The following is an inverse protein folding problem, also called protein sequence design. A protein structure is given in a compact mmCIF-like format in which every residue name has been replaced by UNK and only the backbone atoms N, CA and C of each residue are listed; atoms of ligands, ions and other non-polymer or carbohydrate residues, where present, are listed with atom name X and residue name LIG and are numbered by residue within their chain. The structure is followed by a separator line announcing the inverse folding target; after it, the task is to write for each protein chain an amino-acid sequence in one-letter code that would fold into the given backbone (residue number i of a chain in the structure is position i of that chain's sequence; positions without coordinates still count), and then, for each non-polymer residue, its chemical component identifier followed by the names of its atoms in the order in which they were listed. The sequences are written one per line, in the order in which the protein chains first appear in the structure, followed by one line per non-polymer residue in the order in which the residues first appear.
data_IF_055910946697
#
_entry.id   IF_055910946697
#
_cell.length_a   1.000
_cell.length_b   1.000
_cell.length_c   1.000
_cell.angle_alpha   90.00
_cell.angle_beta   90.00
_cell.angle_gamma   90.00
#
_symmetry.space_group_name_H-M   'P 1'
#
loop_
_entity.id
_entity.type
_entity.pdbx_description
1 polymer ?
#
# COMPACT_ATOMS: atom_id res chain seq x y z
N UNK A 1 -10.69 -14.50 34.50
CA UNK A 1 -9.40 -15.05 34.86
C UNK A 1 -8.38 -14.04 34.54
N UNK A 2 -7.05 -13.28 35.22
CA UNK A 2 -6.40 -12.47 34.87
C UNK A 2 -5.46 -12.81 33.69
N UNK A 3 -5.53 -11.91 32.76
CA UNK A 3 -4.27 -12.50 31.85
C UNK A 3 -3.45 -11.36 31.86
N UNK A 4 -2.10 -11.45 32.21
CA UNK A 4 -1.10 -10.93 31.46
C UNK A 4 -0.42 -10.49 30.12
N UNK A 5 -0.21 -9.23 30.13
CA UNK A 5 0.36 -8.87 28.62
C UNK A 5 1.85 -8.77 28.66
N UNK A 6 2.60 -9.48 27.55
CA UNK A 6 4.10 -9.37 27.28
C UNK A 6 4.57 -9.04 26.13
N UNK A 7 5.41 -8.21 26.05
CA UNK A 7 5.78 -7.40 24.70
C UNK A 7 6.71 -8.13 24.44
N UNK A 8 6.93 -8.83 22.84
CA UNK A 8 8.19 -8.75 22.91
C UNK A 8 7.99 -9.14 21.12
N UNK A 9 9.47 -8.71 20.50
CA UNK A 9 9.30 -7.79 19.61
C UNK A 9 10.67 -9.35 18.56
N UNK A 10 9.73 -10.02 17.94
CA UNK A 10 10.83 -10.71 17.12
C UNK A 10 11.04 -10.72 15.24
N UNK A 11 11.80 -10.20 15.60
CA UNK A 11 12.63 -9.78 13.82
C UNK A 11 13.38 -11.04 13.12
N UNK A 12 12.71 -11.99 12.07
CA UNK A 12 13.30 -13.21 11.77
C UNK A 12 13.57 -12.30 10.65
N UNK A 13 14.71 -12.79 9.98
CA UNK A 13 15.42 -12.72 8.96
C UNK A 13 16.28 -14.03 8.45
N UNK A 14 15.31 -14.43 7.35
CA UNK A 14 15.65 -15.82 6.53
C UNK A 14 16.15 -15.64 5.67
N UNK A 15 18.11 -16.49 5.89
CA UNK A 15 18.79 -16.81 5.75
C UNK A 15 18.90 -18.39 5.71
N UNK A 16 18.95 -19.22 4.52
CA UNK A 16 18.82 -21.16 4.33
C UNK A 16 20.58 -21.28 4.52
N UNK A 17 20.43 -22.01 5.84
CA UNK A 17 21.23 -23.34 5.51
C UNK A 17 21.32 -24.03 6.64
N UNK A 18 20.87 -25.29 6.63
CA UNK A 18 21.04 -26.02 7.35
C UNK A 18 22.75 -26.99 8.55
N UNK A 19 22.15 -27.35 9.64
CA UNK A 19 22.74 -28.95 9.95
C UNK A 19 22.08 -29.49 11.41
N UNK A 20 21.71 -30.14 11.26
CA UNK A 20 22.04 -31.20 13.00
C UNK A 20 23.05 -30.70 14.10
N UNK A 21 21.87 -30.85 15.25
CA UNK A 21 22.19 -32.08 16.47
C UNK A 21 21.54 -32.26 17.13
N UNK A 22 21.35 -33.08 17.85
CA UNK A 22 20.27 -33.38 19.16
C UNK A 22 21.42 -32.83 20.43
N UNK A 23 20.91 -31.90 20.97
CA UNK A 23 21.32 -32.15 22.55
C UNK A 23 20.62 -32.17 23.68
N UNK A 24 19.83 -33.16 24.02
CA UNK A 24 18.42 -32.79 25.86
C UNK A 24 19.13 -31.83 26.21
N UNK A 25 18.75 -30.10 26.16
CA UNK A 25 18.91 -29.67 27.06
C UNK A 25 17.52 -29.44 28.15
N UNK A 26 17.73 -29.71 29.48
CA UNK A 26 17.26 -29.61 30.41
C UNK A 26 16.22 -27.68 30.62
N UNK A 27 15.03 -27.80 30.41
CA UNK A 27 14.35 -26.82 30.05
C UNK A 27 14.33 -26.08 31.29
N UNK A 28 14.59 -24.72 31.31
CA UNK A 28 14.15 -23.90 32.40
C UNK A 28 12.63 -23.04 32.17
N UNK A 29 11.91 -23.63 33.54
CA UNK A 29 10.52 -23.60 33.48
C UNK A 29 10.00 -22.43 33.74
N UNK A 30 10.67 -21.54 33.31
CA UNK A 30 10.12 -20.46 33.55
C UNK A 30 9.76 -19.18 32.29
N UNK A 31 10.33 -19.93 31.09
CA UNK A 31 9.88 -18.99 29.47
C UNK A 31 8.52 -19.62 29.55
N UNK A 32 7.57 -18.22 28.92
CA UNK A 32 6.39 -18.68 27.85
C UNK A 32 7.40 -20.00 26.71
N UNK A 33 5.91 -20.45 26.20
CA UNK A 33 6.41 -21.38 25.06
C UNK A 33 6.42 -20.30 24.42
N UNK A 34 7.18 -20.92 22.97
CA UNK A 34 7.16 -20.59 22.13
C UNK A 34 6.08 -20.62 21.10
N UNK A 35 5.69 -19.40 20.60
CA UNK A 35 4.52 -19.62 19.21
C UNK A 35 5.27 -19.66 18.68
N UNK A 36 4.85 -20.59 17.34
CA UNK A 36 5.38 -20.81 16.27
C UNK A 36 4.30 -20.49 15.14
N UNK A 37 4.80 -19.64 14.08
CA UNK A 37 3.98 -19.30 13.37
C UNK A 37 3.08 -20.62 12.24
N UNK A 38 4.01 -21.66 12.69
CA UNK A 38 2.89 -22.88 12.14
C UNK A 38 1.65 -23.44 13.13
N UNK A 39 1.65 -22.75 14.12
CA UNK A 39 0.30 -22.62 15.04
C UNK A 39 -0.87 -21.56 14.79
N UNK A 40 -0.30 -20.84 13.90
CA UNK A 40 -1.56 -19.79 13.07
C UNK A 40 -1.57 -20.51 11.84
N UNK A 41 -3.38 -20.97 11.51
CA UNK A 41 -3.68 -20.80 10.06
C UNK A 41 -3.81 -19.57 9.60
N UNK A 42 -3.16 -19.47 8.86
CA UNK A 42 -2.99 -18.29 7.95
C UNK A 42 -3.00 -18.78 6.36
N UNK A 43 -3.96 -17.50 5.78
CA UNK A 43 -3.54 -17.25 4.19
C UNK A 43 -3.81 -15.68 3.63
N UNK A 44 -3.65 -16.07 2.78
CA UNK A 44 -3.50 -14.08 1.87
C UNK A 44 -4.42 -15.11 0.41
N UNK A 45 -5.33 -14.38 0.01
CA UNK A 45 -6.21 -14.44 -1.57
C UNK A 45 -6.64 -13.65 -1.97
N UNK A 46 -6.53 -13.61 -2.93
CA UNK A 46 -7.53 -12.31 -3.64
C UNK A 46 -8.65 -12.64 -3.90
N UNK A 47 -9.40 -11.72 -3.70
CA UNK A 47 -10.78 -12.11 -3.87
C UNK A 47 -11.58 -10.77 -4.46
N UNK A 48 -12.58 -10.76 -5.12
CA UNK A 48 -13.80 -9.84 -5.73
C UNK A 48 -14.80 -9.17 -4.13
N UNK A 49 -14.77 -8.42 -3.91
CA UNK A 49 -15.64 -8.32 -2.26
C UNK A 49 -15.91 -6.73 -3.07
N UNK A 50 -17.45 -6.49 -2.94
CA UNK A 50 -18.51 -5.07 -3.79
C UNK A 50 -17.62 -4.67 -5.00
N UNK A 51 -17.90 -5.94 -6.52
CA UNK A 51 -16.69 -5.52 -7.67
C UNK A 51 -15.92 -5.57 -7.30
N UNK A 52 -14.92 -5.13 -6.68
CA UNK A 52 -13.14 -4.98 -6.48
C UNK A 52 -12.59 -5.94 -6.11
N UNK A 53 -11.87 -6.00 -7.04
CA UNK A 53 -10.68 -7.19 -6.53
C UNK A 53 -9.91 -6.88 -5.60
N UNK A 54 -9.62 -7.43 -4.23
CA UNK A 54 -9.16 -7.11 -2.95
C UNK A 54 -8.67 -8.10 -2.95
N UNK A 55 -7.09 -8.00 -1.51
CA UNK A 55 -6.46 -9.03 -1.33
C UNK A 55 -6.98 -9.04 0.22
N UNK A 56 -7.28 -10.13 0.79
CA UNK A 56 -8.22 -10.67 1.61
C UNK A 56 -7.30 -11.41 2.51
N UNK A 57 -6.31 -11.05 3.94
CA UNK A 57 -6.13 -11.58 5.08
C UNK A 57 -6.26 -12.70 5.70
N UNK A 58 -6.60 -13.39 6.29
CA UNK A 58 -7.28 -14.68 7.15
C UNK A 58 -6.75 -15.51 7.97
N UNK A 59 -6.86 -15.33 9.33
CA UNK A 59 -5.87 -16.22 10.14
C UNK A 59 -7.08 -17.15 11.25
N UNK A 60 -6.96 -18.19 11.69
CA UNK A 60 -7.48 -18.70 12.46
C UNK A 60 -5.91 -19.39 13.76
N UNK A 61 -6.32 -18.45 14.79
CA UNK A 61 -5.28 -18.94 15.86
C UNK A 61 -5.83 -20.11 17.13
N UNK A 62 -4.54 -21.14 16.95
CA UNK A 62 -4.93 -22.73 17.37
C UNK A 62 -4.00 -22.75 18.62
N UNK A 63 -3.48 -20.86 19.18
CA UNK A 63 -2.97 -21.48 20.74
C UNK A 63 -4.25 -20.66 21.58
N UNK A 64 -3.35 -21.23 23.08
CA UNK A 64 -4.24 -20.68 23.97
C UNK A 64 -3.63 -18.92 24.39
N UNK A 65 -3.02 -18.29 23.53
CA UNK A 65 -2.80 -17.28 24.03
C UNK A 65 -3.67 -16.12 22.78
N UNK A 66 -4.06 -15.00 23.25
CA UNK A 66 -4.45 -13.56 22.73
C UNK A 66 -3.23 -12.88 21.52
N UNK A 67 -3.59 -12.74 20.89
CA UNK A 67 -2.73 -12.20 19.34
C UNK A 67 -3.49 -10.80 19.50
N UNK A 68 -2.13 -10.11 20.04
CA UNK A 68 -2.10 -8.56 20.48
C UNK A 68 -2.16 -7.37 19.18
N UNK A 69 -1.38 -8.53 18.43
CA UNK A 69 -0.98 -7.14 17.15
C UNK A 69 -0.65 -8.03 15.71
N UNK A 70 -1.03 -7.86 14.47
CA UNK A 70 -0.62 -8.50 13.97
C UNK A 70 -0.01 -7.03 12.53
N UNK A 71 1.15 -7.38 12.39
CA UNK A 71 2.10 -6.35 10.80
C UNK A 71 1.72 -7.29 9.28
N UNK A 72 1.33 -6.59 8.79
CA UNK A 72 1.47 -7.10 7.10
C UNK A 72 2.25 -6.01 6.66
N UNK A 73 3.47 -6.82 5.79
CA UNK A 73 4.40 -6.21 4.99
C UNK A 73 4.15 -6.47 3.75
N UNK A 74 3.60 -5.95 2.91
CA UNK A 74 3.66 -6.11 1.78
C UNK A 74 4.79 -5.54 0.89
N UNK A 75 5.11 -6.31 -0.56
CA UNK A 75 6.30 -6.33 -1.52
C UNK A 75 5.60 -6.74 -2.52
N UNK A 76 5.61 -5.57 -3.53
CA UNK A 76 4.75 -5.72 -4.93
C UNK A 76 6.00 -6.32 -5.56
N UNK A 77 5.48 -7.50 -6.27
CA UNK A 77 6.48 -7.86 -7.31
C UNK A 77 6.51 -6.66 -8.69
N UNK A 78 7.90 -6.67 -8.98
CA UNK A 78 7.96 -5.96 -10.30
C UNK A 78 6.69 -6.67 -11.05
N UNK A 79 6.19 -5.10 -11.85
CA UNK A 79 5.05 -5.23 -13.20
C UNK A 79 6.08 -6.49 -13.87
N UNK A 80 5.09 -7.67 -14.12
CA UNK A 80 5.72 -7.77 -15.19
C UNK A 80 4.70 -7.68 -16.47
N UNK A 81 5.19 -6.70 -17.12
CA UNK A 81 4.73 -6.00 -18.17
C UNK A 81 4.50 -7.16 -19.38
N UNK A 82 3.01 -8.36 -18.74
CA UNK A 82 3.22 -9.18 -20.37
C UNK A 82 2.61 -8.32 -21.60
N UNK A 83 3.48 -7.58 -21.96
CA UNK A 83 3.15 -6.81 -23.54
C UNK A 83 2.32 -8.33 -24.11
N UNK A 84 1.78 -9.20 -23.75
CA UNK A 84 1.34 -10.10 -25.05
C UNK A 84 -0.08 -10.23 -24.84
N UNK A 85 -0.67 -10.21 -23.69
CA UNK A 85 -2.48 -10.24 -23.89
C UNK A 85 -3.13 -9.92 -22.74
N UNK A 86 -3.39 -8.57 -22.35
CA UNK A 86 -4.62 -8.02 -21.65
C UNK A 86 -4.30 -6.16 -22.50
N UNK A 87 -5.85 -6.46 -23.00
CA UNK A 87 -6.19 -4.82 -23.45
C UNK A 87 -6.27 -3.92 -22.23
N UNK A 88 -5.91 -4.15 -21.05
CA UNK A 88 -5.94 -3.01 -20.00
C UNK A 88 -4.44 -2.43 -19.96
N UNK A 89 -4.71 -1.08 -20.99
CA UNK A 89 -3.41 -0.02 -21.15
C UNK A 89 -3.54 0.64 -19.80
N UNK A 90 -2.83 -0.16 -19.08
CA UNK A 90 -2.23 0.40 -17.76
C UNK A 90 -1.80 1.90 -17.93
N UNK A 91 -0.99 2.80 -19.12
CA UNK A 91 -0.50 3.74 -18.77
C UNK A 91 -1.24 4.67 -20.16
N UNK A 92 -2.18 5.10 -19.76
CA UNK A 92 -2.84 6.37 -20.98
C UNK A 92 -2.47 7.40 -20.50
N UNK A 93 -2.12 8.37 -21.45
CA UNK A 93 -1.45 9.39 -21.88
C UNK A 93 -1.66 10.32 -23.36
N UNK A 94 -3.01 11.73 -22.91
CA UNK A 94 -3.40 12.31 -24.23
C UNK A 94 -2.44 13.03 -25.08
N UNK A 95 -2.70 12.82 -26.21
CA UNK A 95 -2.25 14.11 -27.14
C UNK A 95 -3.24 15.48 -27.33
N UNK A 96 -4.02 15.51 -25.96
CA UNK A 96 -4.37 16.75 -26.29
C UNK A 96 -3.59 18.08 -26.09
N UNK A 97 -4.38 19.23 -26.17
CA UNK A 97 -4.15 20.73 -25.45
C UNK A 97 -4.00 20.73 -24.26
N UNK A 98 -4.87 20.03 -23.51
CA UNK A 98 -5.08 20.47 -21.98
C UNK A 98 -3.94 19.27 -21.48
N UNK A 99 -3.87 17.87 -22.19
CA UNK A 99 -2.83 17.30 -21.37
C UNK A 99 -1.20 17.75 -22.02
N UNK A 100 -1.06 18.78 -22.83
CA UNK A 100 0.39 19.09 -23.44
C UNK A 100 0.68 20.38 -21.93
N UNK A 101 -0.27 21.04 -21.60
CA UNK A 101 -0.12 22.01 -20.58
C UNK A 101 0.31 22.23 -19.16
N UNK A 102 0.53 20.32 -19.05
CA UNK A 102 1.37 19.94 -17.64
C UNK A 102 2.03 18.96 -18.05
N UNK A 103 3.40 18.28 -17.63
CA UNK A 103 4.46 17.34 -17.59
C UNK A 103 3.46 16.11 -17.60
N UNK A 104 4.52 15.14 -18.65
CA UNK A 104 4.28 13.79 -18.50
C UNK A 104 5.04 13.08 -17.27
N UNK A 105 4.15 12.60 -16.61
CA UNK A 105 4.62 11.88 -14.66
C UNK A 105 5.30 10.25 -15.32
N UNK A 106 6.39 10.42 -14.72
CA UNK A 106 7.24 9.63 -14.93
C UNK A 106 6.44 8.18 -13.68
N UNK A 107 5.29 7.82 -13.91
CA UNK A 107 4.54 6.68 -13.14
C UNK A 107 4.63 5.34 -13.80
N UNK A 108 4.34 4.27 -12.99
CA UNK A 108 4.24 2.94 -13.59
C UNK A 108 2.75 3.01 -14.17
N UNK A 109 2.00 3.12 -13.80
CA UNK A 109 0.49 3.17 -13.86
C UNK A 109 -0.20 4.56 -14.32
N UNK A 110 -0.63 4.97 -15.49
CA UNK A 110 -1.65 6.05 -15.57
C UNK A 110 -2.83 5.66 -16.24
N UNK A 111 -3.91 6.48 -15.76
CA UNK A 111 -5.12 6.04 -16.11
C UNK A 111 -6.00 7.72 -16.15
N UNK A 112 -6.15 7.98 -17.54
CA UNK A 112 -6.88 9.58 -17.67
C UNK A 112 -8.50 9.39 -17.40
N UNK A 113 -8.75 10.32 -16.78
CA UNK A 113 -10.14 10.35 -16.29
C UNK A 113 -11.08 10.76 -16.78
N UNK A 114 -10.34 12.07 -17.52
CA UNK A 114 -10.99 13.25 -18.84
C UNK A 114 -10.34 13.69 -19.02
N UNK A 115 -10.52 13.73 -20.74
CA UNK A 115 -10.08 14.20 -21.69
C UNK A 115 -10.51 15.23 -22.82
N UNK A 116 -11.17 16.48 -22.23
CA UNK A 116 -11.63 17.57 -23.33
C UNK A 116 -11.32 18.45 -23.43
N UNK A 117 -11.43 19.75 -24.04
CA UNK A 117 -10.79 20.54 -24.62
C UNK A 117 -10.72 21.70 -23.63
N UNK A 118 -11.42 21.43 -22.32
CA UNK A 118 -11.49 22.51 -20.99
C UNK A 118 -11.12 22.06 -19.51
N UNK A 119 -10.88 20.21 -19.62
CA UNK A 119 -10.68 19.73 -18.34
C UNK A 119 -9.73 18.06 -18.76
N UNK A 120 -8.90 18.55 -17.84
CA UNK A 120 -7.73 17.18 -18.45
C UNK A 120 -7.17 16.72 -16.89
N UNK A 121 -7.86 15.60 -16.71
CA UNK A 121 -7.34 14.71 -15.48
C UNK A 121 -7.12 13.17 -14.99
N UNK A 122 -6.32 12.70 -14.27
CA UNK A 122 -5.13 11.39 -14.22
C UNK A 122 -5.19 11.18 -13.25
N UNK A 123 -5.30 9.89 -12.54
CA UNK A 123 -4.77 9.12 -11.67
C UNK A 123 -3.54 8.67 -11.94
N UNK A 124 -2.91 8.47 -10.99
CA UNK A 124 -1.34 7.45 -10.66
C UNK A 124 -1.23 6.77 -9.73
N UNK A 125 -1.22 5.48 -10.08
CA UNK A 125 -1.26 4.41 -9.26
C UNK A 125 -0.16 3.48 -8.78
N UNK A 126 0.25 3.05 -7.78
CA UNK A 126 1.52 2.72 -7.54
C UNK A 126 2.60 4.46 -7.15
N UNK A 127 2.26 4.76 -6.89
CA UNK A 127 3.00 6.20 -6.80
C UNK A 127 3.97 6.52 -5.71
N UNK A 128 5.19 6.17 -5.73
CA UNK A 128 5.55 6.57 -4.22
C UNK A 128 5.80 8.60 -3.55
N UNK A 129 5.36 8.67 -2.51
CA UNK A 129 5.96 10.23 -2.03
C UNK A 129 6.89 10.57 -2.97
N UNK A 130 8.03 9.69 -3.05
CA UNK A 130 9.35 11.11 -3.53
C UNK A 130 8.92 10.99 -5.62
N UNK A 131 7.93 9.96 -5.90
CA UNK A 131 7.34 9.88 -7.32
C UNK A 131 7.13 11.38 -7.74
N UNK A 132 5.82 11.37 -6.58
CA UNK A 132 4.84 12.79 -6.45
C UNK A 132 5.84 13.85 -6.41
N UNK A 133 6.35 13.90 -5.46
CA UNK A 133 7.46 15.05 -5.18
C UNK A 133 7.77 15.83 -6.41
N UNK A 134 8.77 14.41 -7.12
CA UNK A 134 9.44 14.86 -8.25
C UNK A 134 8.55 15.07 -9.50
N UNK A 135 7.05 14.52 -9.95
CA UNK A 135 6.24 15.62 -10.82
C UNK A 135 5.86 16.68 -10.20
N UNK A 136 5.25 17.02 -9.11
CA UNK A 136 5.16 18.90 -8.20
C UNK A 136 6.15 19.52 -8.71
N UNK A 137 7.82 19.25 -8.42
CA UNK A 137 8.66 19.98 -9.03
C UNK A 137 9.01 20.47 -11.13
N UNK A 138 8.37 19.18 -11.75
CA UNK A 138 8.35 19.45 -12.64
C UNK A 138 6.95 20.32 -13.03
N UNK A 139 5.91 19.93 -12.08
CA UNK A 139 4.87 20.74 -12.84
C UNK A 139 5.20 22.15 -12.33
N UNK A 140 6.00 22.87 -10.87
CA UNK A 140 6.34 23.99 -10.89
C UNK A 140 6.86 24.94 -12.18
N UNK A 141 7.85 23.93 -13.16
CA UNK A 141 8.22 24.34 -14.12
C UNK A 141 7.50 25.10 -15.12
N UNK A 142 5.97 25.23 -15.20
CA UNK A 142 5.10 25.38 -16.08
C UNK A 142 3.89 26.00 -15.41
N UNK A 143 3.87 25.78 -13.81
CA UNK A 143 2.72 26.42 -13.19
C UNK A 143 3.73 27.14 -11.76
N UNK A 144 3.73 28.16 -12.03
CA UNK A 144 5.02 29.14 -10.94
C UNK A 144 4.08 30.05 -9.56
N UNK A 145 3.06 30.45 -10.13
CA UNK A 145 1.84 31.38 -9.01
C UNK A 145 1.17 30.15 -8.34
N UNK A 146 2.11 30.06 -6.76
CA UNK A 146 1.45 28.77 -5.86
C UNK A 146 0.73 29.19 -5.08
N UNK A 147 0.05 28.74 -5.24
CA UNK A 147 -1.72 29.18 -4.19
C UNK A 147 -1.59 28.41 -2.85
N UNK A 148 -0.98 27.00 -3.10
CA UNK A 148 -0.91 26.14 -1.73
C UNK A 148 -0.01 25.60 -1.60
N UNK A 149 1.08 25.45 -0.94
CA UNK A 149 2.39 24.63 -0.50
C UNK A 149 2.52 24.42 0.78
N UNK A 150 1.69 23.07 0.94
CA UNK A 150 1.59 22.38 2.54
C UNK A 150 2.82 21.50 2.86
N UNK A 151 3.48 21.82 3.81
CA UNK A 151 5.23 21.49 4.50
C UNK A 151 4.67 19.52 4.04
N UNK A 152 3.62 18.91 4.53
CA UNK A 152 3.72 17.94 4.50
C UNK A 152 2.94 17.60 2.62
N UNK A 153 2.89 18.25 2.12
CA UNK A 153 2.64 17.91 0.23
C UNK A 153 1.59 16.96 0.39
N UNK A 154 0.59 16.51 0.54
CA UNK A 154 -0.23 15.81 0.08
C UNK A 154 -1.45 16.52 -0.25
N UNK A 155 -1.16 18.04 -1.15
CA UNK A 155 -1.85 18.69 -1.96
C UNK A 155 -1.14 19.77 -2.33
N UNK A 156 -1.19 20.12 -3.63
CA UNK A 156 -0.31 21.21 -4.48
C UNK A 156 -1.38 22.08 -5.62
N UNK A 157 -1.33 23.51 -5.63
CA UNK A 157 -2.26 24.45 -5.77
C UNK A 157 -0.82 25.06 -6.77
N UNK A 158 -1.29 25.60 -8.23
CA UNK A 158 -0.62 26.67 -8.94
C UNK A 158 -1.41 26.77 -10.10
N UNK A 159 -1.04 28.52 -10.11
CA UNK A 159 -1.49 29.05 -11.54
C UNK A 159 -0.26 29.26 -12.60
N UNK A 160 -0.50 29.46 -13.84
CA UNK A 160 0.43 30.32 -14.80
C UNK A 160 -0.10 31.51 -15.00
N UNK A 161 0.82 32.05 -15.82
CA UNK A 161 0.15 33.82 -16.38
C UNK A 161 -0.94 33.82 -17.36
N UNK A 162 -1.14 32.18 -17.98
CA UNK A 162 -2.45 31.88 -19.08
C UNK A 162 -3.55 31.90 -18.03
N UNK A 163 -3.96 31.46 -17.00
CA UNK A 163 -5.01 31.62 -16.06
C UNK A 163 -4.80 30.18 -15.60
N UNK A 164 -4.33 29.62 -16.32
CA UNK A 164 -4.33 27.73 -15.87
C UNK A 164 -4.37 27.77 -14.83
N UNK A 165 -4.77 26.44 -14.04
CA UNK A 165 -4.68 26.46 -13.07
C UNK A 165 -4.73 24.85 -12.65
N UNK A 166 -4.03 24.35 -11.91
CA UNK A 166 -3.97 22.84 -11.84
C UNK A 166 -3.54 22.10 -10.38
N UNK A 167 -4.14 21.17 -9.96
CA UNK A 167 -4.49 20.32 -9.06
C UNK A 167 -3.58 19.82 -8.65
N UNK A 168 -3.08 19.30 -7.38
CA UNK A 168 -2.20 17.24 -7.46
C UNK A 168 -2.26 17.30 -5.93
N UNK A 169 -3.21 15.92 -5.85
CA UNK A 169 -3.74 15.38 -4.37
C UNK A 169 -2.99 14.00 -4.59
N UNK A 170 -1.94 13.58 -3.10
CA UNK A 170 -1.49 12.54 -2.95
C UNK A 170 -2.02 11.73 -1.75
N UNK A 171 -2.70 10.87 -2.06
CA UNK A 171 -3.34 9.61 -1.33
C UNK A 171 -3.00 8.38 -0.75
N UNK A 172 -2.46 8.00 0.75
CA UNK A 172 -1.72 6.38 0.93
C UNK A 172 -2.85 6.29 2.17
N UNK A 173 -3.88 5.98 1.70
CA UNK A 173 -4.96 5.03 2.45
C UNK A 173 -5.22 3.59 2.54
N UNK A 174 -4.30 3.43 3.63
CA UNK A 174 -4.34 1.39 3.84
C UNK A 174 -5.64 1.64 5.36
N UNK A 175 -6.50 1.40 4.75
CA UNK A 175 -8.03 1.19 5.99
C UNK A 175 -7.61 -0.17 6.27
N UNK A 176 -7.39 -0.61 7.24
CA UNK A 176 -7.26 -1.80 8.31
C UNK A 176 -8.65 -1.84 8.75
N UNK A 177 -9.47 -2.76 8.86
CA UNK A 177 -10.40 -2.91 9.88
C UNK A 177 -10.77 -4.49 10.82
N UNK A 178 -10.39 -4.63 11.93
CA UNK A 178 -10.53 -5.85 12.10
C UNK A 178 -11.76 -5.72 13.44
N UNK A 179 -12.96 -6.41 13.19
CA UNK A 179 -14.07 -6.85 13.89
C UNK A 179 -14.08 -8.64 14.39
N UNK A 180 -14.29 -7.77 15.65
CA UNK A 180 -14.86 -9.23 16.51
C UNK A 180 -16.64 -9.33 16.58
N UNK A 181 -17.00 -10.77 15.72
CA UNK A 181 -18.05 -11.00 15.82
C UNK A 181 -18.49 -11.78 17.46
N UNK A 182 -19.39 -10.69 18.16
CA UNK A 182 -19.69 -11.33 19.25
C UNK A 182 -20.71 -12.32 19.57
N UNK A 183 -20.56 -13.99 19.90
CA UNK A 183 -21.04 -15.08 19.93
C UNK A 183 -22.34 -14.45 20.47
N UNK A 184 -23.73 -14.50 20.05
CA UNK A 184 -24.92 -14.49 20.49
C UNK A 184 -25.23 -15.35 22.09
N UNK A 185 -25.35 -14.59 23.13
CA UNK A 185 -25.24 -15.17 24.35
C UNK A 185 -26.87 -15.94 24.31
N UNK A 186 -27.08 -16.58 24.03
CA UNK A 186 -28.25 -17.92 24.53
C UNK A 186 -28.69 -17.90 26.07
#
# INVERSE_FOLDING_TARGET
MKKKILLGLVLILCCFTGCSSNSSKNRDDNNPPEIKMSDIDWSVKSRIIDDERKLTFSYKNNTDYTIAYIELTFTRKDMVLDDSNSDINIYQWSSNDMAKKTAKPNFDCVVVNSDDNAYFSFNGYGVSRRQFEAYVEKVKTKFSDIETDDSDIKYFEAKNNNGDEIELSYYTEIQVRVTKKLADIQ
#
